data_IF_441269323862
#
_entry.id   IF_441269323862
#
_cell.length_a   1.000
_cell.length_b   1.000
_cell.length_c   1.000
_cell.angle_alpha   90.00
_cell.angle_beta   90.00
_cell.angle_gamma   90.00
#
_symmetry.space_group_name_H-M   'P 1'
#
loop_
_entity.id
_entity.type
_entity.pdbx_description
1 polymer ?
#
# COMPACT_ATOMS: atom_id res chain seq x y z
N UNK A 1 12.89 8.55 -10.86
CA UNK A 1 11.69 7.35 -11.09
C UNK A 1 11.49 6.80 -10.07
N UNK A 2 10.49 6.16 -9.37
CA UNK A 2 10.28 5.63 -8.14
C UNK A 2 10.99 4.11 -8.71
N UNK A 3 11.45 3.17 -7.82
CA UNK A 3 12.09 2.05 -8.31
C UNK A 3 11.02 0.86 -8.91
N UNK A 4 9.76 1.09 -8.28
CA UNK A 4 8.53 0.52 -8.75
C UNK A 4 8.14 0.40 -9.96
N UNK A 5 7.89 1.87 -10.76
CA UNK A 5 7.83 2.14 -11.89
C UNK A 5 9.14 1.64 -13.12
N UNK A 6 9.93 1.62 -12.81
CA UNK A 6 11.55 0.89 -12.93
C UNK A 6 11.01 -0.32 -13.66
N UNK A 7 10.70 -1.21 -12.53
CA UNK A 7 10.48 -2.48 -12.49
C UNK A 7 9.37 -2.96 -13.52
N UNK A 8 8.43 -2.16 -13.66
CA UNK A 8 7.37 -2.11 -14.26
C UNK A 8 7.52 -1.88 -15.68
N UNK A 9 8.24 -1.00 -16.31
CA UNK A 9 8.53 -0.55 -17.36
C UNK A 9 9.52 -1.51 -18.21
N UNK A 10 10.31 -2.25 -17.49
CA UNK A 10 11.44 -3.55 -17.80
C UNK A 10 10.86 -4.90 -18.17
N UNK A 11 9.90 -5.17 -17.09
CA UNK A 11 8.47 -5.94 -17.60
C UNK A 11 7.95 -5.78 -18.24
N UNK A 12 6.84 -5.26 -18.02
CA UNK A 12 5.91 -4.98 -19.89
C UNK A 12 6.44 -4.54 -20.29
N UNK A 13 7.05 -3.20 -20.52
CA UNK A 13 7.34 -3.42 -22.01
C UNK A 13 8.58 -3.31 -21.96
N UNK A 14 9.40 -4.70 -21.69
CA UNK A 14 10.94 -4.94 -22.09
C UNK A 14 12.08 -3.68 -23.19
N UNK A 15 11.26 -1.93 -21.89
CA UNK A 15 12.22 -0.54 -22.15
C UNK A 15 13.09 -0.62 -20.91
N UNK A 16 14.15 -0.18 -21.43
CA UNK A 16 15.26 0.35 -20.40
C UNK A 16 14.70 2.15 -20.22
N UNK A 17 14.81 2.94 -18.96
CA UNK A 17 14.58 4.29 -18.68
C UNK A 17 16.05 4.37 -18.68
N UNK A 18 17.03 5.42 -19.46
CA UNK A 18 18.19 5.29 -19.84
C UNK A 18 19.18 4.56 -20.00
N UNK A 19 20.73 4.68 -19.85
CA UNK A 19 21.51 4.08 -20.24
C UNK A 19 22.59 3.93 -18.96
N UNK A 20 22.62 4.81 -18.39
CA UNK A 20 23.68 4.94 -16.90
C UNK A 20 22.65 5.18 -15.19
N UNK A 21 21.91 3.99 -15.06
CA UNK A 21 21.33 4.25 -13.13
C UNK A 21 21.98 4.10 -12.21
N UNK A 22 21.53 5.23 -11.13
CA UNK A 22 21.46 4.82 -9.82
C UNK A 22 20.41 4.40 -9.25
N UNK A 23 20.48 3.43 -8.21
CA UNK A 23 19.26 2.58 -7.36
C UNK A 23 19.51 2.77 -5.72
N UNK A 24 18.51 3.46 -5.13
CA UNK A 24 18.60 4.42 -3.81
C UNK A 24 17.82 3.78 -3.05
N UNK A 25 17.45 3.42 -1.96
CA UNK A 25 16.75 3.38 -0.70
C UNK A 25 17.10 2.63 -0.12
N UNK A 26 15.67 1.48 0.52
CA UNK A 26 16.18 0.81 1.17
C UNK A 26 15.38 -0.68 1.12
N UNK A 27 16.38 -1.75 1.79
CA UNK A 27 15.72 -3.11 1.57
C UNK A 27 15.89 -4.09 0.19
N UNK A 28 15.13 -5.14 0.15
CA UNK A 28 16.12 -6.24 -0.59
C UNK A 28 15.36 -5.68 -1.91
N UNK A 29 14.52 -5.32 -2.06
CA UNK A 29 13.62 -4.48 -3.47
C UNK A 29 14.62 -3.83 -4.83
N UNK A 30 15.64 -3.65 -4.02
CA UNK A 30 16.53 -2.60 -4.87
C UNK A 30 17.34 -3.68 -5.84
N UNK A 31 17.77 -4.78 -4.80
CA UNK A 31 18.29 -5.70 -5.78
C UNK A 31 17.71 -6.34 -7.25
N UNK A 32 16.31 -6.78 -6.97
CA UNK A 32 15.87 -7.01 -8.31
C UNK A 32 15.70 -6.07 -9.72
N UNK A 33 15.67 -4.57 -8.99
CA UNK A 33 15.74 -3.93 -9.90
C UNK A 33 16.77 -3.29 -10.79
N UNK A 34 17.81 -3.69 -9.48
CA UNK A 34 19.44 -3.22 -10.35
C UNK A 34 19.70 -4.50 -11.20
N UNK A 35 19.47 -5.64 -11.05
CA UNK A 35 19.83 -6.74 -11.49
C UNK A 35 18.84 -6.95 -12.72
N UNK A 36 17.97 -6.39 -12.81
CA UNK A 36 16.74 -6.00 -13.97
C UNK A 36 17.32 -4.98 -14.95
N UNK A 37 17.60 -3.96 -14.43
CA UNK A 37 18.10 -2.84 -15.04
C UNK A 37 19.61 -3.55 -15.62
N UNK A 38 20.63 -3.60 -15.29
CA UNK A 38 21.57 -4.26 -15.72
C UNK A 38 21.37 -5.59 -16.83
N UNK A 39 20.41 -6.60 -16.52
CA UNK A 39 20.27 -7.28 -17.87
C UNK A 39 19.62 -7.03 -19.25
N UNK A 40 19.45 -5.45 -18.72
CA UNK A 40 18.56 -4.53 -20.17
C UNK A 40 19.66 -4.08 -20.26
N UNK A 41 20.71 -3.95 -20.29
CA UNK A 41 21.60 -3.49 -20.60
C UNK A 41 21.94 -1.81 -20.32
N UNK A 42 21.43 -1.54 -19.16
CA UNK A 42 21.63 -0.46 -18.57
C UNK A 42 23.19 -0.76 -17.22
N UNK A 43 24.01 0.54 -17.57
CA UNK A 43 24.95 0.65 -16.48
C UNK A 43 24.62 1.05 -15.42
N UNK A 44 24.00 0.10 -14.40
CA UNK A 44 24.18 0.22 -12.99
C UNK A 44 25.48 0.64 -12.49
N UNK A 45 25.13 1.80 -11.87
CA UNK A 45 27.05 2.61 -11.11
C UNK A 45 27.04 2.74 -9.85
N UNK A 46 25.77 2.15 -9.20
CA UNK A 46 25.29 1.88 -7.77
C UNK A 46 24.30 1.57 -7.29
N UNK A 47 24.44 0.61 -6.26
CA UNK A 47 23.07 0.40 -5.24
C UNK A 47 23.46 1.26 -4.05
N UNK A 48 22.76 1.97 -3.40
CA UNK A 48 23.02 2.83 -2.57
C UNK A 48 21.67 2.74 -1.51
N UNK A 49 21.79 1.50 -0.64
CA UNK A 49 21.25 1.32 0.66
C UNK A 49 21.21 2.18 1.66
N UNK A 50 20.33 2.96 2.07
CA UNK A 50 20.47 3.19 3.30
C UNK A 50 20.54 2.91 4.72
N UNK A 51 20.62 1.94 4.78
CA UNK A 51 20.49 0.66 5.95
C UNK A 51 21.56 0.23 6.19
N UNK A 52 22.60 0.26 7.21
CA UNK A 52 23.51 -0.79 7.42
C UNK A 52 23.26 -2.36 7.05
N UNK A 53 24.54 -3.22 6.58
CA UNK A 53 24.20 -4.36 6.23
C UNK A 53 24.21 -5.43 7.41
N UNK A 54 24.29 -5.02 8.40
CA UNK A 54 23.73 -5.93 9.43
C UNK A 54 22.31 -6.20 9.43
N UNK A 55 21.43 -5.29 9.34
CA UNK A 55 20.19 -5.37 8.89
C UNK A 55 19.69 -6.66 8.41
N UNK A 56 20.52 -7.20 6.98
CA UNK A 56 19.98 -8.45 6.32
C UNK A 56 20.81 -9.72 7.38
N UNK A 57 21.89 -9.18 8.07
CA UNK A 57 22.15 -10.44 9.66
C UNK A 57 21.36 -10.89 10.28
N UNK A 58 20.24 -9.86 10.69
CA UNK A 58 19.20 -10.19 11.81
C UNK A 58 18.40 -10.97 11.40
N UNK A 59 18.86 -11.18 10.01
CA UNK A 59 17.00 -11.94 9.54
C UNK A 59 17.16 -13.13 9.08
N UNK A 60 18.84 -13.83 9.19
CA UNK A 60 19.33 -15.07 8.75
C UNK A 60 18.25 -16.33 9.40
N UNK A 61 17.78 -16.14 10.37
CA UNK A 61 16.60 -16.51 10.75
C UNK A 61 15.75 -16.84 9.61
N UNK A 62 15.44 -16.57 9.15
CA UNK A 62 14.30 -16.25 7.98
C UNK A 62 14.71 -16.80 6.75
N UNK A 63 16.23 -16.97 6.59
CA UNK A 63 17.11 -17.63 5.42
C UNK A 63 17.28 -19.33 5.84
N UNK A 64 17.67 -19.84 7.19
CA UNK A 64 17.37 -21.33 7.20
C UNK A 64 15.93 -21.58 6.79
N UNK A 65 14.87 -20.92 7.52
CA UNK A 65 13.47 -21.57 7.33
C UNK A 65 13.05 -21.02 6.00
N UNK A 66 13.87 -20.60 4.75
CA UNK A 66 12.98 -20.58 3.37
C UNK A 66 14.25 -20.51 2.23
N UNK A 67 14.60 -22.38 2.01
CA UNK A 67 15.86 -22.32 1.34
C UNK A 67 15.51 -21.66 -0.54
N UNK A 68 14.43 -21.48 -0.54
CA UNK A 68 14.29 -21.05 -2.26
C UNK A 68 15.04 -19.08 -2.25
N UNK A 69 14.58 -18.99 -0.89
CA UNK A 69 14.59 -17.39 -0.55
C UNK A 69 16.67 -17.17 -0.60
N UNK A 70 17.15 -18.45 -0.28
CA UNK A 70 18.30 -18.17 -0.59
C UNK A 70 19.06 -18.28 -1.41
N UNK A 71 18.80 -19.28 -2.32
CA UNK A 71 18.86 -20.06 -3.86
C UNK A 71 18.72 -18.17 -4.51
N UNK A 72 17.74 -17.72 -4.31
CA UNK A 72 17.34 -16.00 -5.43
C UNK A 72 18.46 -15.11 -4.75
N UNK A 73 18.64 -15.03 -3.28
CA UNK A 73 19.90 -13.79 -2.99
C UNK A 73 20.86 -14.41 -3.29
N UNK A 74 21.30 -15.63 -3.61
CA UNK A 74 22.16 -16.26 -4.63
C UNK A 74 22.70 -15.60 -5.82
N UNK A 75 21.56 -16.09 -6.55
CA UNK A 75 21.28 -15.13 -7.54
C UNK A 75 21.59 -13.91 -8.00
N UNK A 76 21.02 -13.17 -7.02
CA UNK A 76 20.55 -11.57 -7.25
C UNK A 76 22.73 -11.45 -7.09
N UNK A 77 22.87 -11.86 -5.73
CA UNK A 77 24.71 -11.74 -5.59
C UNK A 77 25.38 -12.43 -6.96
N UNK A 78 25.05 -12.90 -7.78
CA UNK A 78 25.66 -13.69 -9.09
C UNK A 78 25.83 -12.78 -10.23
N UNK A 79 24.70 -12.20 -10.21
CA UNK A 79 24.16 -10.93 -11.28
C UNK A 79 25.17 -9.58 -10.80
N UNK A 80 25.57 -9.04 -9.53
CA UNK A 80 25.86 -8.41 -9.51
C UNK A 80 27.32 -8.36 -9.50
N UNK A 81 27.73 -9.33 -9.00
CA UNK A 81 28.91 -9.88 -9.47
C UNK A 81 29.04 -9.71 -11.34
N UNK A 82 28.76 -10.81 -11.84
CA UNK A 82 28.88 -10.55 -12.94
C UNK A 82 29.08 -9.02 -13.74
N UNK A 83 28.15 -8.35 -13.53
CA UNK A 83 27.72 -6.85 -14.06
C UNK A 83 28.32 -5.82 -12.85
N UNK A 84 29.33 -6.10 -12.03
CA UNK A 84 30.32 -5.12 -11.44
C UNK A 84 29.68 -4.15 -10.61
N UNK A 85 28.25 -4.49 -10.04
CA UNK A 85 27.55 -3.34 -9.30
C UNK A 85 27.92 -3.06 -7.98
N UNK A 86 28.94 -1.97 -7.52
CA UNK A 86 28.74 -1.44 -6.89
C UNK A 86 27.62 -1.65 -5.65
N UNK A 87 27.58 -2.03 -4.43
CA UNK A 87 26.60 -2.54 -3.17
C UNK A 87 27.03 -1.27 -2.46
N UNK A 88 26.48 -0.20 -2.19
CA UNK A 88 27.13 0.74 -0.94
C UNK A 88 25.96 0.95 0.07
N UNK A 89 26.34 0.26 1.49
CA UNK A 89 25.61 0.58 2.52
C UNK A 89 25.72 1.80 3.47
N UNK A 90 24.98 2.08 4.28
CA UNK A 90 24.63 3.57 4.64
C UNK A 90 24.88 4.40 3.76
N UNK A 91 24.45 4.73 2.35
CA UNK A 91 24.38 5.67 1.35
C UNK A 91 23.32 5.87 0.97
N UNK A 92 22.86 7.37 0.65
CA UNK A 92 21.68 7.74 0.45
C UNK A 92 22.19 9.13 -0.64
N UNK A 93 20.75 9.24 -1.63
CA UNK A 93 21.48 10.58 -2.12
C UNK A 93 20.56 11.71 -1.77
N UNK A 94 21.96 12.41 -2.14
CA UNK A 94 21.34 13.96 -1.18
C UNK A 94 20.92 14.49 -2.19
N UNK A 95 21.39 14.46 -3.13
CA UNK A 95 20.91 15.58 -4.42
C UNK A 95 20.59 14.50 -5.66
N UNK A 96 19.69 15.11 -6.40
CA UNK A 96 19.68 15.09 -8.27
C UNK A 96 20.23 15.69 -9.12
N UNK A 97 21.32 15.64 -9.74
CA UNK A 97 21.86 16.51 -10.47
C UNK A 97 21.00 16.80 -12.05
N UNK A 98 20.79 18.13 -12.57
CA UNK A 98 20.11 18.36 -13.39
C UNK A 98 18.47 18.86 -13.46
N UNK A 99 18.39 20.31 -14.47
CA UNK A 99 17.34 20.73 -14.69
C UNK A 99 16.04 19.78 -14.93
N UNK A 100 16.11 20.18 -16.49
CA UNK A 100 15.09 19.06 -17.22
C UNK A 100 15.21 17.66 -17.06
N UNK A 101 16.50 17.31 -16.69
CA UNK A 101 16.49 15.91 -16.89
C UNK A 101 17.64 15.66 -15.97
N UNK A 102 17.65 14.18 -15.36
CA UNK A 102 18.80 13.67 -14.33
C UNK A 102 19.97 13.79 -15.63
N UNK A 103 21.37 14.29 -14.55
CA UNK A 103 22.57 14.23 -15.33
C UNK A 103 23.72 13.87 -14.43
N UNK A 104 23.70 13.60 -12.78
CA UNK A 104 24.19 12.95 -12.30
C UNK A 104 23.14 12.90 -10.68
N UNK A 105 23.84 12.42 -9.99
CA UNK A 105 23.31 12.04 -8.50
C UNK A 105 24.66 12.54 -7.62
N UNK A 106 24.41 13.46 -6.49
CA UNK A 106 25.25 13.41 -4.89
C UNK A 106 24.38 12.91 -4.10
N UNK A 107 25.92 11.80 -3.62
CA UNK A 107 25.63 11.39 -2.21
C UNK A 107 25.80 12.12 -1.10
N UNK A 108 25.44 11.48 0.20
CA UNK A 108 26.14 12.13 1.14
C UNK A 108 27.04 12.51 1.63
N UNK A 109 27.60 11.39 0.77
CA UNK A 109 29.18 11.51 1.10
C UNK A 109 29.82 13.01 0.42
N UNK A 110 29.24 13.58 -0.29
CA UNK A 110 29.36 14.64 -1.56
C UNK A 110 30.22 13.98 -2.70
N UNK A 111 30.41 12.67 -3.01
CA UNK A 111 30.32 12.27 -4.31
C UNK A 111 29.25 12.80 -5.51
N UNK A 112 30.18 12.49 -6.62
CA UNK A 112 29.24 12.91 -7.69
C UNK A 112 28.95 11.52 -8.48
N UNK A 113 28.08 10.97 -8.93
CA UNK A 113 27.88 10.42 -10.01
C UNK A 113 26.72 10.45 -11.34
N UNK A 114 27.79 10.66 -12.20
CA UNK A 114 26.91 10.84 -13.42
C UNK A 114 25.95 9.46 -14.28
N UNK A 115 24.86 9.91 -14.40
CA UNK A 115 23.65 9.02 -14.46
C UNK A 115 22.56 10.23 -15.41
N UNK A 116 21.72 9.12 -16.09
CA UNK A 116 20.41 9.41 -16.81
C UNK A 116 19.57 8.99 -16.16
N UNK A 117 19.25 8.08 -15.38
CA UNK A 117 18.23 7.42 -14.11
C UNK A 117 18.90 7.10 -13.04
N UNK A 118 17.84 7.68 -12.06
CA UNK A 118 17.64 7.67 -10.86
C UNK A 118 16.64 6.71 -10.29
N UNK A 119 16.56 5.36 -9.62
CA UNK A 119 15.35 4.87 -9.19
C UNK A 119 15.69 4.73 -7.57
N UNK A 120 14.36 5.08 -6.91
CA UNK A 120 14.19 5.56 -6.14
C UNK A 120 12.96 4.29 -4.81
N UNK A 121 13.45 3.83 -3.86
CA UNK A 121 12.76 2.43 -3.82
C UNK A 121 12.93 2.88 -2.00
N UNK A 122 11.98 3.90 -1.31
CA UNK A 122 12.11 4.00 0.01
C UNK A 122 10.41 3.42 0.76
N UNK A 123 10.19 1.97 0.11
CA UNK A 123 9.61 1.03 0.69
C UNK A 123 7.76 1.18 -0.21
N UNK A 124 7.24 0.77 0.24
CA UNK A 124 6.04 0.62 -0.25
C UNK A 124 4.77 1.10 0.72
N UNK A 125 3.70 2.44 -0.04
CA UNK A 125 2.30 2.61 0.14
C UNK A 125 1.19 1.57 0.28
N UNK A 126 0.47 1.15 1.01
CA UNK A 126 -0.74 0.42 0.62
C UNK A 126 -1.33 1.04 0.12
N UNK A 127 -2.06 0.80 -1.25
CA UNK A 127 -3.45 0.93 -1.88
C UNK A 127 -4.50 0.70 -0.74
N UNK A 128 -4.97 1.51 -0.69
CA UNK A 128 -6.36 1.80 0.69
C UNK A 128 -7.24 2.47 -0.08
N UNK A 129 -7.75 2.97 -1.42
CA UNK A 129 -8.50 3.54 -2.43
C UNK A 129 -9.81 2.13 -1.78
N UNK A 130 -10.12 0.93 -2.32
CA UNK A 130 -10.91 -0.24 -2.20
C UNK A 130 -11.37 -0.31 -0.66
N UNK A 131 -10.13 -0.53 -0.08
CA UNK A 131 -10.94 -0.57 1.58
C UNK A 131 -11.77 0.38 2.09
N UNK A 132 -11.11 1.75 1.72
CA UNK A 132 -12.12 2.92 2.19
C UNK A 132 -13.34 2.99 1.71
N UNK A 133 -13.44 2.56 -0.06
CA UNK A 133 -14.74 2.45 -0.82
C UNK A 133 -15.46 1.72 0.16
N UNK A 134 -15.41 0.70 0.51
CA UNK A 134 -16.16 -0.70 1.09
C UNK A 134 -16.60 -0.40 2.64
N UNK A 135 -15.79 0.68 3.47
CA UNK A 135 -15.82 1.09 4.64
C UNK A 135 -15.34 0.16 5.79
N UNK A 136 -13.85 -0.49 5.12
CA UNK A 136 -13.08 -1.52 5.97
C UNK A 136 -12.64 -0.70 6.93
N UNK A 137 -12.24 -1.05 8.18
CA UNK A 137 -11.70 -0.07 9.37
C UNK A 137 -10.51 -0.12 8.79
N UNK A 138 -9.27 1.17 9.21
CA UNK A 138 -7.86 1.25 9.03
C UNK A 138 -7.13 1.74 10.35
N UNK A 139 -6.23 1.57 10.47
CA UNK A 139 -5.07 1.95 11.39
C UNK A 139 -4.03 2.11 11.21
N UNK A 140 -3.23 2.94 11.62
CA UNK A 140 -1.66 3.30 11.77
C UNK A 140 -0.86 1.96 11.86
N UNK A 141 0.42 2.03 11.15
CA UNK A 141 1.22 0.65 11.29
C UNK A 141 2.13 1.69 11.66
N UNK A 142 3.26 0.51 12.29
CA UNK A 142 4.47 0.63 12.87
C UNK A 142 5.36 2.13 12.36
N UNK A 143 5.48 2.08 11.03
CA UNK A 143 6.28 3.20 10.10
C UNK A 143 5.42 4.39 9.66
N UNK A 144 3.80 4.40 10.29
CA UNK A 144 2.96 5.82 10.22
C UNK A 144 2.08 5.31 9.35
N UNK A 145 2.35 4.36 8.45
CA UNK A 145 1.33 4.34 7.32
C UNK A 145 -0.40 3.86 7.72
N UNK A 146 -1.15 4.29 6.80
CA UNK A 146 -2.52 3.81 7.33
C UNK A 146 -2.26 2.27 6.09
N UNK A 147 -3.34 1.46 7.16
CA UNK A 147 -3.17 -0.17 6.87
C UNK A 147 -4.62 -0.15 6.72
N UNK A 148 -5.38 -1.18 6.15
CA UNK A 148 -6.65 -2.24 6.48
C UNK A 148 -6.67 -2.89 7.72
N UNK A 149 -7.47 -3.23 8.32
CA UNK A 149 -7.70 -3.71 9.46
C UNK A 149 -7.96 -5.14 8.85
N UNK A 150 -7.20 -5.83 9.39
CA UNK A 150 -7.45 -7.41 8.97
C UNK A 150 -7.28 -8.49 10.44
N UNK A 151 -7.75 -9.77 10.19
CA UNK A 151 -7.79 -10.30 10.97
C UNK A 151 -6.54 -11.44 10.55
N UNK A 152 -6.19 -12.95 11.38
CA UNK A 152 -5.31 -14.13 10.49
C UNK A 152 -5.69 -14.78 9.92
N UNK A 153 -7.00 -14.29 9.08
CA UNK A 153 -7.37 -15.08 7.91
C UNK A 153 -7.91 -14.03 6.94
N UNK A 154 -7.16 -12.84 6.86
CA UNK A 154 -6.69 -11.57 5.94
C UNK A 154 -9.04 -11.27 5.39
N UNK A 155 -9.56 -11.51 6.67
CA UNK A 155 -10.65 -11.02 6.82
C UNK A 155 -10.72 -9.39 7.27
N UNK A 156 -11.62 -8.35 6.66
CA UNK A 156 -11.35 -7.18 6.77
C UNK A 156 -12.72 -6.92 8.02
N UNK A 157 -12.92 -5.53 8.41
CA UNK A 157 -14.27 -5.60 9.38
C UNK A 157 -15.73 -5.36 8.41
N UNK A 158 -15.52 -5.47 7.42
CA UNK A 158 -16.74 -5.58 6.32
C UNK A 158 -17.20 -6.94 6.22
N UNK A 159 -18.11 -7.34 6.51
CA UNK A 159 -18.47 -9.01 6.10
C UNK A 159 -18.34 -9.75 4.54
N UNK A 160 -17.27 -10.46 4.13
CA UNK A 160 -17.44 -11.02 3.37
C UNK A 160 -16.28 -9.87 2.61
N UNK A 161 -15.84 -9.42 2.74
CA UNK A 161 -14.95 -8.69 1.87
C UNK A 161 -13.09 -9.29 2.58
N UNK A 162 -12.13 -9.72 2.06
CA UNK A 162 -10.91 -9.83 2.48
C UNK A 162 -10.21 -9.26 1.74
N UNK A 163 -8.86 -8.93 2.52
CA UNK A 163 -7.82 -8.15 1.90
C UNK A 163 -6.32 -9.34 1.91
N UNK A 164 -5.50 -9.53 0.63
CA UNK A 164 -4.74 -10.28 0.36
C UNK A 164 -3.55 -9.35 0.26
N UNK A 165 -2.39 -9.47 0.39
CA UNK A 165 -1.32 -9.27 0.05
C UNK A 165 -0.23 -9.05 1.14
N UNK A 166 0.59 -7.62 1.39
CA UNK A 166 1.45 -7.65 2.80
C UNK A 166 0.75 -6.15 3.21
N UNK A 167 -0.75 -6.91 3.71
CA UNK A 167 -0.46 -5.63 5.04
C UNK A 167 -0.05 -6.45 5.88
N UNK A 168 1.02 -5.11 6.21
CA UNK A 168 1.53 -5.28 7.52
C UNK A 168 0.02 -5.37 8.77
N UNK A 169 -0.07 -6.64 9.40
CA UNK A 169 -1.23 -6.69 9.87
C UNK A 169 -0.70 -7.85 11.18
N UNK A 170 0.34 -7.55 11.63
CA UNK A 170 0.18 -8.53 13.36
C UNK A 170 0.67 -7.55 13.98
N UNK A 171 0.42 -7.04 15.34
CA UNK A 171 -0.71 -8.13 16.10
C UNK A 171 -1.84 -7.06 16.73
N UNK A 172 -3.03 -7.98 16.71
CA UNK A 172 -3.66 -7.47 17.55
C UNK A 172 -4.18 -8.93 18.29
N UNK A 173 -4.24 -8.36 20.02
CA UNK A 173 -4.43 -9.91 20.88
C UNK A 173 -6.05 -10.30 20.48
N UNK A 174 -6.23 -11.42 19.97
CA UNK A 174 -7.46 -12.45 19.77
C UNK A 174 -8.60 -11.77 20.71
N UNK A 175 -9.67 -11.07 19.83
CA UNK A 175 -11.15 -10.78 19.78
C UNK A 175 -11.39 -12.25 20.48
N UNK A 176 -12.25 -12.70 20.99
CA UNK A 176 -13.42 -13.95 21.12
C UNK A 176 -14.04 -13.93 20.19
N UNK A 177 -13.86 -15.62 19.55
CA UNK A 177 -14.23 -16.00 19.02
C UNK A 177 -15.85 -16.06 18.48
N UNK A 178 -16.77 -16.20 17.12
CA UNK A 178 -18.04 -16.60 16.91
C UNK A 178 -18.45 -17.74 17.62
N UNK A 179 -17.85 -18.63 17.86
CA UNK A 179 -18.39 -19.97 18.60
C UNK A 179 -18.73 -19.48 20.32
N UNK A 180 -18.15 -18.96 20.66
CA UNK A 180 -18.70 -18.40 22.41
C UNK A 180 -20.02 -17.35 22.19
N UNK A 181 -21.12 -18.09 22.11
CA UNK A 181 -22.36 -17.75 21.78
C UNK A 181 -22.87 -16.16 22.03
N UNK A 182 -23.49 -16.29 20.72
CA UNK A 182 -24.02 -14.23 21.06
C UNK A 182 -25.04 -14.27 21.68
N UNK A 183 -25.20 -13.92 22.75
CA UNK A 183 -26.76 -13.66 24.03
C UNK A 183 -27.81 -13.04 22.86
N UNK A 184 -28.85 -13.59 22.82
CA UNK A 184 -30.10 -12.76 22.10
C UNK A 184 -30.28 -11.67 22.19
N UNK A 185 -29.76 -10.51 21.30
CA UNK A 185 -30.22 -9.44 20.96
C UNK A 185 -31.51 -8.75 20.93
N UNK A 186 -31.50 -8.51 22.58
CA UNK A 186 -32.83 -7.81 22.92
C UNK A 186 -32.75 -6.27 22.61
N UNK A 187 -33.29 -5.83 21.46
CA UNK A 187 -33.56 -4.50 21.17
C UNK A 187 -34.20 -4.06 22.40
N UNK A 188 -33.76 -3.40 23.33
CA UNK A 188 -34.69 -2.42 23.96
C UNK A 188 -34.87 -1.21 23.33
N UNK A 189 -35.51 -0.71 22.91
CA UNK A 189 -36.36 0.16 22.49
C UNK A 189 -36.09 1.54 23.13
N UNK A 190 -35.11 2.29 23.02
CA UNK A 190 -34.99 3.36 23.25
C UNK A 190 -36.19 4.82 23.73
N UNK A 191 -36.92 4.52 24.82
CA UNK A 191 -38.22 5.80 24.44
C UNK A 191 -37.73 6.84 24.33
N UNK A 192 -37.87 7.72 23.20
CA UNK A 192 -37.23 8.94 22.97
C UNK A 192 -36.49 9.22 22.13
N UNK A 193 -36.47 8.73 20.71
CA UNK A 193 -36.14 9.62 19.41
C UNK A 193 -36.93 9.42 18.38
N UNK A 194 -37.61 10.66 18.29
CA UNK A 194 -38.44 10.89 16.75
C UNK A 194 -37.24 11.32 16.07
N UNK A 195 -38.10 10.02 14.50
CA UNK A 195 -37.44 10.53 13.17
C UNK A 195 -36.28 11.12 12.53
N UNK A 196 -35.27 10.56 12.33
CA UNK A 196 -34.77 11.08 10.96
C UNK A 196 -34.90 10.29 10.13
N UNK A 197 -35.54 10.24 8.83
CA UNK A 197 -35.76 9.17 7.81
C UNK A 197 -34.87 9.56 7.01
N UNK A 198 -33.94 8.53 6.69
CA UNK A 198 -32.83 8.79 5.71
C UNK A 198 -33.46 8.39 3.93
N UNK A 199 -33.34 8.85 3.17
CA UNK A 199 -33.73 8.62 1.74
C UNK A 199 -33.42 7.62 1.27
N UNK A 200 -33.13 6.50 0.37
CA UNK A 200 -32.98 5.30 -0.22
C UNK A 200 -33.99 4.41 0.39
N UNK A 201 -35.11 4.04 -0.23
CA UNK A 201 -35.12 2.84 0.45
C UNK A 201 -34.72 0.91 -0.45
N UNK A 202 -34.41 0.27 0.97
CA UNK A 202 -34.52 -0.71 0.43
C UNK A 202 -35.19 -1.93 -0.58
N UNK A 203 -35.11 -2.34 -1.17
CA UNK A 203 -36.15 -3.87 -1.74
C UNK A 203 -36.53 -4.09 -0.47
N UNK A 204 -37.66 -4.54 -0.28
CA UNK A 204 -38.36 -5.74 0.27
C UNK A 204 -39.27 -6.13 -0.92
N UNK A 205 -39.22 -7.89 -0.62
CA UNK A 205 -39.90 -8.62 -1.20
C UNK A 205 -41.23 -8.58 -0.85
N UNK A 206 -42.00 -8.09 -1.78
CA UNK A 206 -44.04 -8.27 -1.40
C UNK A 206 -44.21 -9.47 -2.20
N UNK A 207 -44.67 -10.35 -1.98
CA UNK A 207 -46.16 -11.23 -2.13
C UNK A 207 -47.02 -10.69 -3.06
N UNK A 208 -47.72 -11.21 -3.99
CA UNK A 208 -48.13 -10.34 -5.16
C UNK A 208 -49.63 -10.83 -4.70
N UNK A 209 -50.69 -9.94 -4.54
CA UNK A 209 -52.10 -10.37 -4.67
C UNK A 209 -53.00 -8.64 -5.02
N UNK A 210 -53.61 -8.42 -6.23
CA UNK A 210 -54.31 -7.30 -6.73
C UNK A 210 -54.59 -6.07 -5.94
N UNK A 211 -54.69 -4.87 -7.59
CA UNK A 211 -55.16 -3.53 -6.86
C UNK A 211 -56.57 -3.05 -6.54
N UNK A 212 -56.91 -1.83 -6.31
CA UNK A 212 -56.19 -0.77 -7.46
C UNK A 212 -55.47 0.41 -6.83
N UNK A 213 -55.35 1.39 -7.90
CA UNK A 213 -55.26 2.91 -8.20
C UNK A 213 -55.00 3.96 -6.54
N UNK A 214 -54.12 5.05 -7.42
CA UNK A 214 -53.58 5.64 -6.33
C UNK A 214 -53.96 7.11 -6.17
N UNK A 215 -54.16 7.93 -4.75
CA UNK A 215 -54.40 8.85 -4.98
C UNK A 215 -53.60 10.07 -5.00
N UNK A 216 -53.44 11.04 -5.92
CA UNK A 216 -53.01 12.91 -5.97
C UNK A 216 -52.22 13.51 -4.80
N UNK A 217 -51.28 13.98 -4.56
CA UNK A 217 -50.91 15.23 -4.37
C UNK A 217 -51.56 16.00 -3.39
N UNK A 218 -50.84 16.03 -2.19
CA UNK A 218 -51.52 18.08 -2.09
C UNK A 218 -49.92 18.41 -0.66
N UNK A 219 -49.52 19.36 -1.52
CA UNK A 219 -48.73 19.94 -0.58
C UNK A 219 -49.26 21.17 0.53
N UNK A 220 -48.57 21.27 1.81
CA UNK A 220 -48.91 22.07 2.79
C UNK A 220 -48.22 21.53 3.82
N UNK A 221 -47.29 22.82 4.81
CA UNK A 221 -47.62 23.95 5.28
C UNK A 221 -45.77 24.44 5.87
N UNK A 222 -45.76 25.58 6.30
CA UNK A 222 -44.92 26.42 5.13
C UNK A 222 -43.36 26.87 6.90
N UNK A 223 -42.46 27.64 6.40
CA UNK A 223 -41.58 27.77 6.89
C UNK A 223 -41.77 29.01 7.97
N UNK A 224 -41.43 29.00 8.88
CA UNK A 224 -41.58 30.78 9.76
C UNK A 224 -40.38 31.31 9.17
N UNK A 225 -40.43 32.93 9.14
CA UNK A 225 -39.03 33.90 8.47
C UNK A 225 -38.67 34.37 9.96
N UNK A 226 -37.34 34.93 9.51
CA UNK A 226 -36.60 36.16 10.27
C UNK A 226 -35.53 35.81 10.99
N UNK A 227 -34.35 36.03 10.97
CA UNK A 227 -33.37 36.56 11.75
C UNK A 227 -33.67 37.63 12.00
N UNK A 228 -31.99 38.57 12.35
CA UNK A 228 -31.34 38.77 13.38
C UNK A 228 -31.56 39.67 14.39
N UNK A 229 -30.38 39.76 15.61
CA UNK A 229 -29.42 41.07 15.54
C UNK A 229 -29.80 40.89 17.43
N UNK A 230 -28.78 41.34 17.97
CA UNK A 230 -28.35 41.04 19.31
C UNK A 230 -26.77 40.16 19.64
#
# INVERSE_FOLDING_TARGET
MAAGGVQALLKGHRAAAGRRAVVAGTGPFLLPVATGLARAGVRVLAVCEANPAHGWLRHLDGAVRAPAKSAEAVRYAALMARHRIPYRTRATVAEILGEDRVRGVRLDGGEVLEADLVALGWGFTPALELPLMVGAATRRDLDGSLVAVVDARQRTTVPDVLAAGRPRAWAVPRSPSPRDGWPPCRWRRPTGCRSIRAPYGGCAPRSATAGPSPPRCTARTPCPPGGPTG
#
